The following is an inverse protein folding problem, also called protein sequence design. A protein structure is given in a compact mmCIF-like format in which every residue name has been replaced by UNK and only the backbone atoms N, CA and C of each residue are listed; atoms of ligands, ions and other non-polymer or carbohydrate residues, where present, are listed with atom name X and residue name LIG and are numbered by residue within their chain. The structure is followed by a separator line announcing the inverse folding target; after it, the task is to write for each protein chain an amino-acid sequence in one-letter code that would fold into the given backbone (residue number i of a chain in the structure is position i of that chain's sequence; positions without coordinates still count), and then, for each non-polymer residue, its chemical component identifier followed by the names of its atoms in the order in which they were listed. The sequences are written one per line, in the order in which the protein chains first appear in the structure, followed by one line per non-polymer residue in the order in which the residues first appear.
data_IF_646777537685
#
_entry.id   IF_646777537685
#
_cell.length_a   1.000
_cell.length_b   1.000
_cell.length_c   1.000
_cell.angle_alpha   90.00
_cell.angle_beta   90.00
_cell.angle_gamma   90.00
#
_symmetry.space_group_name_H-M   'P 1'
#
loop_
_entity.id
_entity.type
_entity.pdbx_description
1 polymer ?
#
# COMPACT_ATOMS: atom_id res chain seq x y z
N UNK A 1 9.47 3.63 -10.48
CA UNK A 1 8.74 3.88 -9.01
C UNK A 1 9.43 4.99 -8.43
N UNK A 2 8.57 6.02 -7.71
CA UNK A 2 8.75 6.94 -6.73
C UNK A 2 7.92 6.94 -5.21
N UNK A 3 8.75 7.46 -4.25
CA UNK A 3 8.28 7.20 -3.07
C UNK A 3 7.26 8.21 -2.63
N UNK A 4 5.94 8.40 -1.99
CA UNK A 4 5.77 9.32 -1.49
C UNK A 4 6.18 10.15 -0.48
N UNK A 5 6.16 11.31 -0.51
CA UNK A 5 7.04 11.93 0.73
C UNK A 5 6.73 13.28 1.42
N UNK A 6 5.42 13.53 0.84
CA UNK A 6 4.79 14.48 1.42
C UNK A 6 3.36 14.17 1.67
N UNK A 7 2.84 14.93 3.23
CA UNK A 7 1.72 14.38 3.73
C UNK A 7 0.21 14.89 2.65
N UNK A 8 0.89 16.03 1.80
CA UNK A 8 -0.02 16.20 0.63
C UNK A 8 -0.97 15.40 -0.52
N UNK A 9 0.43 14.77 -1.02
CA UNK A 9 0.50 13.90 -2.12
C UNK A 9 -0.28 12.31 -1.08
N UNK A 10 -0.14 12.18 0.43
CA UNK A 10 -0.99 10.86 1.02
C UNK A 10 -2.45 11.20 1.31
N UNK A 11 -2.55 12.51 1.49
CA UNK A 11 -4.01 13.35 1.77
C UNK A 11 -4.87 12.80 0.17
N UNK A 12 -3.88 13.33 -1.11
CA UNK A 12 -4.45 13.41 -2.23
C UNK A 12 -4.93 11.34 -2.80
N UNK A 13 -3.65 10.74 -2.49
CA UNK A 13 -4.36 9.26 -2.40
C UNK A 13 -5.28 8.94 -1.61
N UNK A 14 -5.27 9.45 -0.63
CA UNK A 14 -6.35 8.43 0.45
C UNK A 14 -7.71 9.53 0.30
N UNK A 15 -8.22 10.66 -0.06
CA UNK A 15 -9.18 10.96 -0.91
C UNK A 15 -9.46 10.37 -1.68
N UNK A 16 -9.14 9.37 -2.76
CA UNK A 16 -9.83 8.54 -3.48
C UNK A 16 -10.26 7.04 -2.56
N UNK A 17 -11.40 6.64 -3.41
CA UNK A 17 -11.73 5.36 -2.48
C UNK A 17 -10.26 4.18 -2.71
N UNK A 18 -10.43 3.00 -2.02
CA UNK A 18 -9.57 2.09 -1.71
C UNK A 18 -10.39 1.30 -3.19
N UNK A 19 -8.78 0.81 -3.95
CA UNK A 19 -9.39 -0.23 -5.03
C UNK A 19 -8.82 -1.57 -4.58
N UNK A 20 -8.24 -1.97 -3.30
CA UNK A 20 -8.28 -2.83 -3.08
C UNK A 20 -8.55 -3.23 -1.44
N UNK A 21 -8.99 -4.09 -1.50
CA UNK A 21 -8.45 -4.26 0.59
C UNK A 21 -8.62 -5.88 0.89
N UNK A 22 -7.24 -6.15 1.83
CA UNK A 22 -7.54 -7.49 2.47
C UNK A 22 -7.77 -7.42 3.50
N UNK A 23 -7.40 -8.32 4.40
CA UNK A 23 -8.04 -8.30 5.89
C UNK A 23 -7.24 -7.32 6.33
N UNK A 24 -5.99 -7.83 6.23
CA UNK A 24 -5.17 -6.85 6.97
C UNK A 24 -4.88 -5.30 6.52
N UNK A 25 -4.76 -5.23 5.13
CA UNK A 25 -4.43 -4.21 4.20
C UNK A 25 -5.08 -3.32 3.18
N UNK A 26 -5.07 -2.09 2.95
CA UNK A 26 -6.07 -1.41 1.66
C UNK A 26 -5.32 -1.03 1.48
N UNK A 27 -4.88 -0.87 -0.10
CA UNK A 27 -4.87 -0.22 -1.24
C UNK A 27 -5.79 0.88 -1.82
N UNK A 28 -4.74 2.15 -2.03
CA UNK A 28 -5.54 3.25 -2.41
C UNK A 28 -4.68 3.60 -3.60
N UNK A 29 -5.54 3.85 -4.47
CA UNK A 29 -5.05 4.50 -6.39
C UNK A 29 -5.63 5.48 -6.28
N UNK A 30 -4.77 6.72 -6.85
CA UNK A 30 -5.24 7.88 -7.50
C UNK A 30 -4.59 8.46 -8.55
N UNK A 31 -5.33 9.00 -9.48
CA UNK A 31 -4.57 9.56 -10.76
C UNK A 31 -3.51 10.50 -10.31
N UNK A 32 -2.23 10.90 -11.25
CA UNK A 32 -1.41 11.59 -11.24
C UNK A 32 -1.12 13.10 -11.34
N UNK A 33 -2.90 13.19 -11.73
CA UNK A 33 -3.25 14.56 -12.15
C UNK A 33 -3.21 15.22 -11.00
N UNK A 34 -3.63 15.02 -9.81
CA UNK A 34 -4.12 15.90 -8.65
C UNK A 34 -2.76 16.60 -8.41
N UNK A 35 -3.09 17.87 -8.54
CA UNK A 35 -2.31 19.42 -8.28
C UNK A 35 -3.03 19.75 -6.53
N UNK A 36 -2.13 20.62 -5.92
CA UNK A 36 -2.15 21.42 -4.84
C UNK A 36 -1.49 23.00 -5.13
N UNK A 37 -2.24 23.75 -5.05
CA UNK A 37 -1.91 24.93 -4.85
C UNK A 37 -1.42 25.28 -6.13
N UNK A 38 -2.00 24.89 -7.25
CA UNK A 38 -1.01 25.26 -8.64
C UNK A 38 -0.02 24.12 -8.74
N UNK A 39 0.42 23.54 -7.85
CA UNK A 39 1.51 22.89 -8.36
C UNK A 39 1.27 21.19 -8.39
N UNK A 40 1.87 20.70 -9.26
CA UNK A 40 1.51 19.14 -9.67
C UNK A 40 1.86 18.75 -7.99
N UNK A 41 1.37 17.53 -7.51
CA UNK A 41 1.68 16.81 -6.46
C UNK A 41 2.24 15.36 -6.82
N UNK A 42 2.79 15.41 -8.18
CA UNK A 42 3.13 14.24 -8.99
C UNK A 42 3.89 14.59 -10.35
N UNK A 43 5.00 15.26 -9.85
CA UNK A 43 5.77 15.96 -11.50
C UNK A 43 5.76 14.60 -12.39
N UNK A 44 5.90 13.73 -12.01
CA UNK A 44 6.67 12.51 -12.78
C UNK A 44 5.39 11.49 -12.84
N UNK A 45 5.23 10.99 -14.36
CA UNK A 45 4.64 10.33 -14.81
C UNK A 45 4.98 8.78 -14.58
N UNK A 46 5.25 7.98 -13.21
CA UNK A 46 6.01 6.85 -12.74
C UNK A 46 5.23 6.15 -11.84
N UNK A 47 5.19 5.23 -11.25
CA UNK A 47 4.30 4.64 -10.62
C UNK A 47 4.81 4.99 -8.77
N UNK A 48 3.81 5.68 -8.20
CA UNK A 48 4.43 6.69 -6.88
C UNK A 48 4.10 5.96 -5.74
N UNK A 49 4.36 5.38 -4.72
CA UNK A 49 4.17 4.01 -3.65
C UNK A 49 4.26 5.10 -2.38
N UNK A 50 3.03 5.17 -1.21
CA UNK A 50 3.19 5.23 0.02
C UNK A 50 2.85 4.09 0.72
N UNK A 51 3.04 4.62 2.07
CA UNK A 51 3.07 3.12 2.85
C UNK A 51 2.85 3.49 4.35
N UNK A 52 1.58 3.60 4.83
CA UNK A 52 0.80 4.39 6.00
C UNK A 52 0.54 2.79 6.97
N UNK A 53 1.82 2.65 7.97
CA UNK A 53 1.47 1.65 9.15
C UNK A 53 1.15 2.35 10.35
N UNK A 54 -0.07 2.57 10.92
CA UNK A 54 -0.22 2.98 11.98
C UNK A 54 0.12 2.41 13.41
N UNK A 55 1.11 2.89 14.19
CA UNK A 55 1.31 2.49 15.71
C UNK A 55 0.63 1.52 15.87
N UNK A 56 -0.05 1.78 16.04
CA UNK A 56 -1.69 0.78 16.54
C UNK A 56 -1.65 -0.69 16.40
N UNK A 57 -1.74 -0.54 14.60
CA UNK A 57 -1.77 -1.89 14.74
C UNK A 57 0.05 -2.66 14.50
N UNK A 58 0.90 -2.02 14.26
CA UNK A 58 1.93 -2.34 14.44
C UNK A 58 2.95 -1.50 15.23
N UNK A 59 2.79 -2.19 16.50
CA UNK A 59 3.60 -1.39 17.68
C UNK A 59 5.02 -1.82 17.72
N UNK A 60 5.34 -2.62 17.51
CA UNK A 60 7.10 -3.40 17.47
C UNK A 60 7.18 -2.46 16.07
N UNK A 61 8.66 -1.54 16.52
CA UNK A 61 9.29 -1.13 14.93
C UNK A 61 9.56 -2.35 14.16
N UNK A 62 10.18 -3.44 14.56
CA UNK A 62 11.08 -4.63 14.25
C UNK A 62 9.66 -4.96 13.07
N UNK A 63 8.24 -5.23 13.40
CA UNK A 63 7.36 -5.75 12.45
C UNK A 63 7.04 -4.91 12.04
N UNK A 64 7.16 -3.58 11.83
CA UNK A 64 6.43 -2.20 11.09
C UNK A 64 7.43 -2.05 9.95
N UNK A 65 8.83 -2.34 10.42
CA UNK A 65 9.87 -1.99 9.40
C UNK A 65 10.07 -2.93 8.00
N UNK A 66 9.53 -4.19 9.21
CA UNK A 66 9.93 -5.93 8.34
C UNK A 66 8.30 -5.28 7.05
N UNK A 67 7.07 -5.18 7.57
CA UNK A 67 6.13 -5.45 6.46
C UNK A 67 6.17 -3.89 5.57
N UNK A 68 7.21 -2.57 6.08
CA UNK A 68 7.35 -1.68 5.41
C UNK A 68 8.07 -1.88 4.10
N UNK A 69 9.59 -2.47 4.30
CA UNK A 69 9.68 -4.10 3.57
C UNK A 69 9.63 -4.36 2.33
N UNK A 70 8.54 -5.25 3.34
CA UNK A 70 7.95 -6.43 2.46
C UNK A 70 7.29 -5.55 1.09
N UNK A 71 6.65 -4.55 1.75
CA UNK A 71 5.76 -3.85 0.75
C UNK A 71 6.50 -3.19 -0.57
N UNK A 72 7.66 -2.78 -0.05
CA UNK A 72 8.52 -2.01 -0.72
C UNK A 72 9.14 -3.05 -2.21
N UNK A 73 9.10 -4.01 -1.57
CA UNK A 73 9.93 -5.15 -2.29
C UNK A 73 9.30 -6.09 -3.41
N UNK A 74 7.86 -6.20 -3.10
CA UNK A 74 6.88 -6.32 -3.42
C UNK A 74 5.92 -5.66 -4.48
N UNK A 75 6.22 -4.49 -4.27
CA UNK A 75 5.96 -3.47 -5.47
C UNK A 75 7.19 -3.72 -6.46
N UNK A 76 8.46 -3.14 -5.81
CA UNK A 76 9.38 -3.52 -6.64
C UNK A 76 9.40 -4.41 -7.71
N UNK A 77 9.64 -5.63 -6.98
CA UNK A 77 9.25 -6.97 -8.03
C UNK A 77 8.04 -6.85 -9.66
N UNK A 78 7.15 -5.60 -8.71
CA UNK A 78 6.26 -5.56 -9.91
C UNK A 78 5.81 -4.19 -10.86
N UNK A 79 7.59 -3.30 -10.29
CA UNK A 79 7.48 -1.50 -11.17
C UNK A 79 6.87 -1.57 -12.17
N UNK A 80 7.49 -2.77 -12.93
CA UNK A 80 7.37 -2.73 -14.85
C UNK A 80 5.79 -3.07 -15.27
N UNK A 81 5.39 -3.85 -14.15
CA UNK A 81 3.92 -3.80 -14.51
C UNK A 81 2.94 -2.96 -13.94
N UNK A 82 2.80 -2.17 -12.89
CA UNK A 82 2.18 -1.41 -12.24
C UNK A 82 2.00 0.19 -13.29
N UNK A 83 0.36 0.17 -12.83
CA UNK A 83 0.18 1.37 -13.68
C UNK A 83 1.33 2.96 -13.17
N UNK A 84 1.36 3.57 -14.18
CA UNK A 84 1.63 5.05 -13.71
C UNK A 84 0.68 6.03 -13.03
N UNK A 85 0.51 5.53 -11.68
CA UNK A 85 -0.41 6.25 -10.43
C UNK A 85 -0.01 5.93 -9.00
N UNK A 86 -0.68 6.83 -8.59
CA UNK A 86 -0.32 6.84 -7.22
C UNK A 86 -1.10 5.95 -6.24
N UNK A 87 -0.24 5.35 -5.78
CA UNK A 87 -0.73 4.00 -4.09
C UNK A 87 -0.11 4.40 -2.99
N UNK A 88 -1.32 3.84 -2.68
CA UNK A 88 -0.90 4.03 -1.04
C UNK A 88 -1.45 2.84 -0.19
N UNK A 89 -0.65 1.85 0.38
CA UNK A 89 -0.83 1.10 0.95
C UNK A 89 -0.72 0.72 2.56
N UNK A 90 -2.11 0.86 3.28
CA UNK A 90 -2.46 0.99 4.12
C UNK A 90 -2.46 0.21 5.04
N UNK A 91 -2.08 -0.27 6.48
CA UNK A 91 -2.10 -1.26 7.56
C UNK A 91 -3.50 -1.22 7.95
N UNK A 92 -4.66 -1.88 8.30
CA UNK A 92 -5.79 -1.74 8.81
C UNK A 92 -5.93 -2.86 10.04
N UNK A 93 -5.07 -3.38 10.32
CA UNK A 93 -5.33 -4.83 11.31
C UNK A 93 -3.81 -5.01 11.72
N UNK A 94 -4.13 -5.57 13.39
CA UNK A 94 -3.22 -6.05 13.71
C UNK A 94 -3.02 -7.17 13.37
N UNK A 95 -1.84 -7.39 13.28
CA UNK A 95 -1.42 -9.09 12.96
C UNK A 95 -1.41 -9.66 14.83
N UNK A 96 -2.08 -10.48 14.87
CA UNK A 96 -2.22 -11.04 15.80
C UNK A 96 -1.51 -12.02 16.62
N UNK A 97 -0.77 -11.85 18.11
CA UNK A 97 0.12 -12.14 18.39
C UNK A 97 -0.04 -14.03 19.02
N UNK A 98 -1.30 -14.56 18.41
CA UNK A 98 -1.96 -15.57 18.98
C UNK A 98 -1.89 -16.66 17.53
N UNK A 99 -1.65 -16.33 16.06
CA UNK A 99 -1.00 -16.54 15.31
C UNK A 99 0.11 -16.72 14.66
N UNK A 100 0.43 -15.49 14.99
CA UNK A 100 2.78 -15.37 15.09
C UNK A 100 3.37 -15.33 16.26
N UNK A 101 3.65 -15.78 16.68
CA UNK A 101 4.41 -15.80 17.97
C UNK A 101 5.63 -14.96 17.74
N UNK A 102 6.39 -14.85 17.23
CA UNK A 102 7.52 -14.03 16.42
C UNK A 102 7.49 -12.83 15.07
N UNK A 103 7.63 -11.75 16.21
CA UNK A 103 7.58 -10.23 15.10
C UNK A 103 8.51 -10.63 13.78
N UNK A 104 9.19 -11.67 13.38
CA UNK A 104 9.78 -11.52 12.50
C UNK A 104 10.10 -12.76 12.16
N UNK A 105 8.56 -13.61 12.45
CA UNK A 105 8.44 -15.01 11.95
C UNK A 105 8.17 -15.62 10.14
N UNK A 106 8.89 -16.49 9.76
CA UNK A 106 8.73 -16.62 8.20
C UNK A 106 7.17 -16.85 8.37
N UNK A 107 6.23 -17.51 8.48
CA UNK A 107 5.06 -17.59 8.70
C UNK A 107 4.59 -15.97 8.38
N UNK A 108 4.76 -15.20 9.30
CA UNK A 108 4.53 -13.72 9.27
C UNK A 108 4.58 -13.25 7.92
N UNK A 109 6.01 -12.89 7.80
CA UNK A 109 6.27 -12.95 6.19
C UNK A 109 5.33 -13.21 5.19
N UNK A 110 5.67 -14.05 5.18
CA UNK A 110 4.75 -15.19 4.45
C UNK A 110 3.49 -15.09 3.65
N UNK A 111 2.81 -14.76 5.36
CA UNK A 111 1.08 -14.57 5.06
C UNK A 111 1.25 -12.80 5.11
N UNK A 112 2.12 -12.07 5.22
CA UNK A 112 2.23 -10.27 4.28
C UNK A 112 2.17 -10.62 3.29
N UNK A 113 3.21 -11.26 2.72
CA UNK A 113 3.93 -11.64 1.05
C UNK A 113 2.52 -12.03 0.41
N UNK A 114 1.73 -12.81 0.75
CA UNK A 114 0.74 -13.40 0.05
C UNK A 114 -0.52 -12.21 -0.02
N UNK A 115 -0.41 -11.80 1.10
CA UNK A 115 -1.76 -10.86 0.74
C UNK A 115 -1.37 -9.57 0.33
N UNK A 116 0.10 -8.81 0.29
CA UNK A 116 0.19 -7.75 -1.06
C UNK A 116 0.33 -8.87 -2.07
N UNK A 117 0.57 -9.58 -2.55
CA UNK A 117 0.54 -10.11 -3.48
C UNK A 117 -1.13 -10.55 -4.33
N UNK A 118 -1.83 -11.05 -3.34
CA UNK A 118 -3.12 -10.53 -3.86
C UNK A 118 -3.85 -8.99 -3.78
N UNK A 119 -3.72 -8.28 -3.20
CA UNK A 119 -3.92 -7.06 -3.01
C UNK A 119 -3.04 -6.26 -4.35
N UNK A 120 -1.86 -6.36 -4.73
CA UNK A 120 -1.04 -5.89 -5.88
C UNK A 120 -1.66 -6.65 -7.12
N UNK A 121 -2.14 -7.50 -6.99
CA UNK A 121 -2.60 -8.43 -8.56
C UNK A 121 -4.09 -7.74 -8.67
N UNK A 122 -5.09 -7.16 -7.54
CA UNK A 122 -6.50 -6.68 -7.77
C UNK A 122 -5.70 -5.56 -8.38
N UNK A 123 -4.39 -4.41 -8.38
CA UNK A 123 -4.36 -3.56 -9.21
C UNK A 123 -4.57 -3.20 -10.04
N UNK A 124 -3.40 -4.34 -10.87
CA UNK A 124 -3.04 -4.73 -11.90
C UNK A 124 -4.15 -5.24 -12.68
N UNK A 125 -4.92 -5.89 -12.44
CA UNK A 125 -6.67 -6.14 -12.86
C UNK A 125 -7.29 -4.69 -12.63
N UNK A 126 -7.13 -4.03 -13.60
CA UNK A 126 -8.47 -2.71 -13.73
C UNK A 126 -9.50 -2.92 -12.87
N UNK A 127 -9.91 -3.05 -11.81
CA UNK A 127 -11.20 -3.18 -11.41
C UNK A 127 -12.42 -2.57 -12.21
N UNK A 128 -12.84 -3.24 -13.01
CA UNK A 128 -14.03 -3.18 -13.55
C UNK A 128 -14.92 -4.14 -12.49
N UNK A 129 -16.35 -3.91 -12.44
CA UNK A 129 -16.72 -4.30 -11.18
C UNK A 129 -16.91 -4.38 -9.41
N UNK A 130 -17.50 -4.23 -8.63
CA UNK A 130 -17.93 -4.40 -7.47
C UNK A 130 -17.54 -3.16 -6.10
N UNK A 131 -18.42 -2.05 -6.56
CA UNK A 131 -18.56 -1.98 -4.92
C UNK A 131 -20.14 -2.15 -4.95
N UNK A 132 -20.68 -2.83 -4.71
CA UNK A 132 -22.15 -3.43 -4.92
C UNK A 132 -22.41 -2.61 -2.87
N UNK A 133 -23.56 -1.94 -3.07
CA UNK A 133 -24.77 -2.12 -2.41
C UNK A 133 -25.75 -1.29 -2.97
#
# INVERSE_FOLDING_TARGET
MQRLRSRQQFQAVMAGAPVAKTPHFALHRAALSSAHEGRALFPVADAWLGVLLPKRWARRAVTRNAIRRQIYEAARQRTDTLPHAALVVRLRSEFSRQQFVSATSEPLKRAVRAELEQLLARVLVPAEARHGV
#
